data_IF_997895585004
#
_entry.id   IF_997895585004
#
_cell.length_a   1.000
_cell.length_b   1.000
_cell.length_c   1.000
_cell.angle_alpha   90.00
_cell.angle_beta   90.00
_cell.angle_gamma   90.00
#
_symmetry.space_group_name_H-M   'P 1'
#
loop_
_entity.id
_entity.type
_entity.pdbx_description
1 polymer ?
#
# COMPACT_ATOMS: atom_id res chain seq x y z
N UNK A 1 2.11 -37.90 3.90
CA UNK A 1 3.53 -38.30 4.76
C UNK A 1 4.99 -37.86 4.30
N UNK A 2 5.23 -36.40 3.99
CA UNK A 2 6.56 -36.36 3.74
C UNK A 2 7.10 -35.27 4.68
N UNK A 3 7.56 -35.42 5.90
CA UNK A 3 8.63 -34.59 6.65
C UNK A 3 9.99 -34.12 6.15
N UNK A 4 9.62 -33.50 5.16
CA UNK A 4 10.92 -32.54 4.37
C UNK A 4 11.87 -32.40 5.70
N UNK A 5 13.16 -33.01 5.83
CA UNK A 5 14.29 -32.76 6.57
C UNK A 5 14.46 -31.30 6.66
N UNK A 6 15.09 -31.09 7.89
CA UNK A 6 15.22 -29.61 8.67
C UNK A 6 16.09 -29.70 8.88
N UNK A 7 17.56 -29.43 8.35
CA UNK A 7 18.99 -28.94 8.70
C UNK A 7 19.22 -28.74 7.28
N UNK A 8 20.03 -27.51 7.11
CA UNK A 8 20.81 -26.94 5.95
C UNK A 8 21.98 -27.38 5.70
N UNK A 9 22.05 -28.15 4.95
CA UNK A 9 23.44 -29.08 4.34
C UNK A 9 24.23 -28.30 3.71
N UNK A 10 25.20 -27.48 4.27
CA UNK A 10 26.24 -26.71 3.73
C UNK A 10 26.75 -27.24 2.15
N UNK A 11 26.81 -26.44 1.27
CA UNK A 11 26.77 -26.09 -0.01
C UNK A 11 25.92 -27.11 -1.07
N UNK A 12 24.31 -26.99 -0.63
CA UNK A 12 23.47 -27.78 -1.33
C UNK A 12 22.41 -26.72 -1.92
N UNK A 13 22.48 -26.78 -3.73
CA UNK A 13 21.33 -25.68 -4.21
C UNK A 13 20.17 -25.65 -3.34
N UNK A 14 19.46 -24.51 -3.71
CA UNK A 14 17.97 -23.87 -3.19
C UNK A 14 17.45 -24.63 -3.72
N UNK A 15 17.53 -25.27 -5.22
CA UNK A 15 16.42 -25.89 -6.21
C UNK A 15 16.27 -27.36 -5.55
N UNK A 16 16.38 -27.91 -4.75
CA UNK A 16 16.10 -29.25 -4.44
C UNK A 16 15.35 -29.50 -3.16
N UNK A 17 15.94 -28.82 -1.97
CA UNK A 17 14.73 -28.26 -0.83
C UNK A 17 14.11 -26.53 -1.04
N UNK A 18 12.90 -26.76 -0.94
CA UNK A 18 12.06 -26.45 -1.23
C UNK A 18 12.03 -25.36 0.36
N UNK A 19 13.07 -24.72 0.29
CA UNK A 19 13.83 -24.12 1.52
C UNK A 19 14.89 -22.55 1.64
N UNK A 20 14.77 -22.22 2.59
CA UNK A 20 15.79 -21.01 2.92
C UNK A 20 17.00 -21.43 2.57
N UNK A 21 17.75 -19.91 2.09
CA UNK A 21 18.77 -19.60 1.90
C UNK A 21 19.70 -19.80 3.37
N UNK A 22 20.80 -20.67 3.06
CA UNK A 22 21.49 -20.88 4.47
C UNK A 22 22.11 -19.82 5.44
N UNK A 23 21.95 -18.93 4.37
CA UNK A 23 22.53 -17.22 5.27
C UNK A 23 21.66 -16.88 5.84
N UNK A 24 20.36 -17.45 5.86
CA UNK A 24 19.18 -16.61 6.60
C UNK A 24 18.65 -17.31 8.14
N UNK A 25 19.43 -16.83 9.22
CA UNK A 25 19.39 -17.26 10.46
C UNK A 25 18.10 -17.19 10.93
N UNK A 26 17.02 -16.54 10.49
CA UNK A 26 15.78 -16.39 11.23
C UNK A 26 15.05 -17.46 10.93
N UNK A 27 15.77 -18.48 9.66
CA UNK A 27 14.78 -19.63 9.16
C UNK A 27 14.35 -20.79 9.87
N UNK A 28 15.63 -20.77 10.99
CA UNK A 28 15.65 -22.23 11.80
C UNK A 28 14.49 -21.98 12.66
N UNK A 29 14.18 -20.79 13.29
CA UNK A 29 13.00 -20.54 14.30
C UNK A 29 11.50 -20.30 13.44
N UNK A 30 11.23 -20.52 12.57
CA UNK A 30 10.25 -19.77 11.32
C UNK A 30 8.86 -20.92 11.12
N UNK A 31 7.66 -21.06 11.18
CA UNK A 31 7.54 -21.79 10.35
C UNK A 31 6.54 -22.03 9.45
N UNK A 32 6.55 -22.54 8.57
CA UNK A 32 5.74 -22.57 7.45
C UNK A 32 4.49 -22.17 7.11
N UNK A 33 4.11 -21.66 6.17
CA UNK A 33 2.88 -21.04 6.04
C UNK A 33 1.84 -22.08 4.64
N UNK A 34 0.99 -22.19 5.08
CA UNK A 34 0.18 -23.44 4.26
C UNK A 34 -0.02 -22.50 3.02
N UNK A 35 0.41 -22.77 2.08
CA UNK A 35 0.39 -22.41 1.13
C UNK A 35 -1.24 -22.16 0.38
N UNK A 36 -2.19 -22.83 0.43
CA UNK A 36 -3.80 -22.47 0.54
C UNK A 36 -4.47 -21.63 1.42
N UNK A 37 -3.94 -21.27 2.47
CA UNK A 37 -4.51 -20.09 3.40
C UNK A 37 -3.83 -19.17 2.72
N UNK A 38 -2.35 -19.10 2.27
CA UNK A 38 -1.75 -17.93 1.74
C UNK A 38 -2.63 -17.03 0.36
N UNK A 39 -2.78 -18.25 -0.58
CA UNK A 39 -3.85 -18.38 -1.39
C UNK A 39 -5.12 -17.33 -1.15
N UNK A 40 -6.13 -18.16 -0.68
CA UNK A 40 -7.61 -17.83 -0.31
C UNK A 40 -7.23 -16.47 0.40
N UNK A 41 -6.36 -16.12 1.35
CA UNK A 41 -6.09 -14.70 2.00
C UNK A 41 -5.37 -13.76 0.72
N UNK A 42 -4.78 -13.63 0.14
CA UNK A 42 -4.19 -13.03 -0.77
C UNK A 42 -5.53 -12.40 -1.91
N UNK A 43 -6.58 -13.51 -2.51
CA UNK A 43 -7.33 -13.30 -3.51
C UNK A 43 -8.31 -12.61 -2.51
N UNK A 44 -8.31 -13.13 -1.90
CA UNK A 44 -9.99 -12.54 -0.54
C UNK A 44 -10.00 -11.78 0.30
N UNK A 45 -8.68 -11.29 0.86
CA UNK A 45 -8.90 -9.99 1.66
C UNK A 45 -7.97 -9.13 0.91
N UNK A 46 -6.91 -9.64 0.04
CA UNK A 46 -5.79 -8.46 -0.58
C UNK A 46 -6.99 -7.66 -1.84
N UNK A 47 -7.14 -8.69 -2.56
CA UNK A 47 -7.57 -8.63 -3.75
C UNK A 47 -8.59 -8.02 -3.98
N UNK A 48 -9.30 -8.10 -2.59
CA UNK A 48 -11.19 -7.10 -2.58
C UNK A 48 -10.21 -5.45 -2.61
N UNK A 49 -9.45 -5.50 -0.68
CA UNK A 49 -8.98 -4.31 -0.35
C UNK A 49 -8.29 -3.54 -1.35
N UNK A 50 -7.19 -3.59 -2.04
CA UNK A 50 -6.56 -2.82 -2.71
C UNK A 50 -7.32 -2.18 -4.12
N UNK A 51 -8.46 -2.16 -4.64
CA UNK A 51 -9.18 -1.89 -5.64
C UNK A 51 -9.99 -0.72 -5.11
N UNK A 52 -10.53 -1.19 -3.79
CA UNK A 52 -11.06 -0.27 -2.81
C UNK A 52 -11.03 0.56 -2.21
N UNK A 53 -9.31 0.69 -1.74
CA UNK A 53 -9.00 2.04 -0.84
C UNK A 53 -8.02 2.77 -1.96
N UNK A 54 -7.40 2.11 -3.04
CA UNK A 54 -6.86 2.69 -4.96
C UNK A 54 -7.71 3.24 -5.00
N UNK A 55 -8.90 2.84 -5.83
CA UNK A 55 -9.22 3.87 -6.56
C UNK A 55 -10.20 5.09 -6.35
N UNK A 56 -10.94 5.16 -5.01
CA UNK A 56 -11.43 6.39 -4.56
C UNK A 56 -10.48 7.54 -4.04
N UNK A 57 -9.50 7.06 -3.31
CA UNK A 57 -7.91 7.56 -2.77
C UNK A 57 -7.84 9.19 -4.20
N UNK A 58 -7.87 8.65 -5.35
CA UNK A 58 -7.19 9.50 -6.08
C UNK A 58 -8.62 10.46 -6.39
N UNK A 59 -10.09 10.07 -6.56
CA UNK A 59 -10.95 10.72 -6.75
C UNK A 59 -11.43 11.82 -5.83
N UNK A 60 -11.06 11.38 -4.42
CA UNK A 60 -11.44 12.08 -3.14
C UNK A 60 -10.39 13.12 -3.44
N UNK A 61 -8.66 12.89 -3.56
CA UNK A 61 -7.76 14.04 -3.82
C UNK A 61 -8.52 14.90 -4.71
N UNK A 62 -8.45 14.53 -5.88
CA UNK A 62 -9.25 15.66 -7.05
C UNK A 62 -10.47 16.46 -6.38
N UNK A 63 -11.50 15.87 -6.17
CA UNK A 63 -12.98 16.54 -4.98
C UNK A 63 -12.55 17.22 -4.27
N UNK A 64 -11.28 17.20 -3.23
CA UNK A 64 -10.70 17.69 -1.54
C UNK A 64 -10.40 19.05 -2.15
N UNK A 65 -9.65 19.35 -3.96
CA UNK A 65 -9.00 20.34 -4.20
C UNK A 65 -9.54 21.33 -4.87
N UNK A 66 -10.94 20.81 -5.62
CA UNK A 66 -11.75 21.10 -7.27
C UNK A 66 -11.12 22.26 -7.67
N UNK A 67 -11.40 22.95 -8.98
CA UNK A 67 -10.77 23.58 -9.67
C UNK A 67 -9.56 24.39 -9.75
N UNK A 68 -8.85 24.52 -8.80
CA UNK A 68 -7.82 25.17 -8.30
C UNK A 68 -6.58 24.43 -8.29
N UNK A 69 -5.58 24.80 -9.31
CA UNK A 69 -4.17 24.04 -9.02
C UNK A 69 -4.20 22.57 -9.00
N UNK A 70 -5.11 22.32 -9.83
CA UNK A 70 -5.40 20.90 -9.50
C UNK A 70 -4.27 20.03 -10.63
N UNK A 71 -3.37 20.25 -11.81
CA UNK A 71 -2.58 19.73 -12.44
C UNK A 71 -1.01 19.96 -11.21
N UNK A 72 -0.60 20.73 -10.65
CA UNK A 72 0.95 20.58 -9.89
C UNK A 72 0.42 19.57 -8.62
N UNK A 73 -0.68 20.22 -7.86
CA UNK A 73 -1.15 19.01 -6.97
C UNK A 73 -1.18 17.48 -7.01
N UNK A 74 -1.84 17.43 -7.98
CA UNK A 74 -2.46 15.61 -8.63
C UNK A 74 -0.73 15.70 -9.18
N UNK A 75 0.39 15.83 -9.88
CA UNK A 75 1.24 15.83 -9.89
C UNK A 75 1.97 14.70 -8.86
N UNK A 76 2.44 16.16 -7.74
CA UNK A 76 2.67 15.74 -6.39
C UNK A 76 2.26 14.30 -5.82
N UNK A 77 0.91 14.39 -6.35
CA UNK A 77 -0.19 12.86 -5.61
C UNK A 77 0.58 11.83 -6.25
N UNK A 78 0.80 12.01 -7.66
CA UNK A 78 1.39 10.63 -8.57
C UNK A 78 2.82 10.46 -8.04
N UNK A 79 3.77 11.16 -7.91
CA UNK A 79 5.28 11.50 -7.54
C UNK A 79 5.31 10.69 -6.34
N UNK A 80 4.35 11.10 -5.42
CA UNK A 80 4.48 10.18 -4.07
C UNK A 80 4.09 8.74 -4.29
N UNK A 81 3.09 8.33 -4.84
CA UNK A 81 2.44 6.83 -5.43
C UNK A 81 3.52 6.43 -5.36
N UNK A 82 4.47 7.09 -7.05
CA UNK A 82 5.90 5.83 -7.17
C UNK A 82 7.10 6.30 -6.66
N UNK A 83 7.16 7.14 -5.86
CA UNK A 83 8.42 7.03 -5.20
C UNK A 83 8.17 6.61 -3.84
N UNK A 84 7.02 5.88 -3.08
CA UNK A 84 6.62 5.46 -1.99
C UNK A 84 6.93 4.21 -2.39
N UNK A 85 6.55 3.08 -3.23
CA UNK A 85 7.04 1.54 -3.72
C UNK A 85 8.46 1.38 -3.76
N UNK A 86 9.44 2.08 -4.40
CA UNK A 86 10.84 2.39 -4.41
C UNK A 86 11.12 2.62 -3.02
N UNK A 87 11.32 3.04 -2.37
CA UNK A 87 11.97 3.37 -1.18
C UNK A 87 11.18 2.28 -0.75
N UNK A 88 9.73 1.64 -0.35
CA UNK A 88 9.75 -0.10 0.48
C UNK A 88 10.14 -0.82 0.05
N UNK A 89 10.55 -0.95 -1.06
CA UNK A 89 11.12 -1.87 -1.85
C UNK A 89 12.46 -2.39 -1.01
N UNK A 90 13.13 -0.96 -1.26
CA UNK A 90 14.73 -1.39 -0.55
C UNK A 90 14.30 -1.72 1.25
N UNK A 91 13.64 -0.71 1.71
CA UNK A 91 13.40 -1.50 3.00
C UNK A 91 12.97 -2.62 3.19
N UNK A 92 12.09 -3.21 2.66
CA UNK A 92 11.38 -4.08 2.83
C UNK A 92 12.22 -5.65 2.88
N UNK A 93 13.16 -5.46 1.85
CA UNK A 93 14.11 -6.12 1.22
C UNK A 93 15.46 -6.11 1.95
N UNK A 94 15.91 -5.54 2.48
CA UNK A 94 16.94 -5.09 3.74
C UNK A 94 16.61 -5.73 4.72
N UNK A 95 15.11 -5.73 5.61
CA UNK A 95 14.77 -6.20 7.00
C UNK A 95 14.36 -7.44 6.99
N UNK A 96 13.61 -8.03 5.61
CA UNK A 96 13.59 -9.38 5.08
C UNK A 96 14.89 -10.50 5.16
N UNK A 97 15.62 -9.53 4.50
CA UNK A 97 17.45 -10.59 5.02
C UNK A 97 17.48 -11.03 6.03
N UNK A 98 17.48 -9.74 7.26
CA UNK A 98 18.39 -9.43 8.02
C UNK A 98 17.14 -10.09 9.03
N UNK A 99 15.88 -10.01 9.63
CA UNK A 99 15.20 -10.39 10.77
C UNK A 99 13.95 -11.23 10.43
N UNK A 100 13.85 -11.53 9.14
CA UNK A 100 13.04 -12.96 8.32
C UNK A 100 11.58 -11.69 8.34
N UNK A 101 10.31 -12.49 8.24
CA UNK A 101 9.12 -11.81 7.55
C UNK A 101 8.42 -11.79 8.93
N UNK A 102 8.61 -12.06 10.47
CA UNK A 102 7.68 -11.42 11.10
C UNK A 102 7.80 -10.05 11.50
N UNK A 103 8.81 -9.04 11.30
CA UNK A 103 9.26 -7.45 11.12
C UNK A 103 8.20 -7.25 10.80
N UNK A 104 8.58 -7.66 9.28
CA UNK A 104 8.26 -7.05 7.87
C UNK A 104 6.54 -7.06 8.14
N UNK A 105 6.19 -7.83 8.45
CA UNK A 105 4.54 -7.68 8.63
C UNK A 105 4.38 -6.81 10.12
N UNK A 106 4.47 -6.92 10.64
CA UNK A 106 4.55 -5.97 11.84
C UNK A 106 4.77 -4.12 11.13
N UNK A 107 6.01 -3.79 10.80
CA UNK A 107 5.94 -2.68 10.04
C UNK A 107 5.14 -2.51 8.87
N UNK A 108 4.72 -3.46 7.25
CA UNK A 108 3.58 -3.05 7.38
C UNK A 108 2.40 -2.50 7.78
N UNK A 109 2.07 -3.80 8.78
CA UNK A 109 0.70 -3.67 9.56
C UNK A 109 0.60 -2.05 10.52
N UNK A 110 1.94 -1.65 11.17
CA UNK A 110 1.73 -0.70 11.53
C UNK A 110 1.73 0.92 10.53
N UNK A 111 2.03 0.97 9.59
CA UNK A 111 2.00 2.07 8.41
C UNK A 111 0.68 2.17 8.03
N UNK A 112 -0.10 1.14 7.94
CA UNK A 112 -1.57 0.76 7.70
C UNK A 112 -2.50 1.46 8.50
N UNK A 113 -1.87 1.29 9.98
CA UNK A 113 -2.65 1.23 11.08
C UNK A 113 -2.16 3.00 11.42
N UNK A 114 -1.38 3.61 10.99
CA UNK A 114 -0.92 4.85 11.33
C UNK A 114 -1.44 5.78 10.32
N UNK A 115 -2.01 5.38 8.73
CA UNK A 115 -2.58 5.61 7.73
C UNK A 115 -3.75 5.34 8.13
N UNK A 116 -4.57 5.05 8.65
CA UNK A 116 -5.90 4.41 8.80
C UNK A 116 -6.75 5.96 10.39
N UNK A 117 -5.59 5.67 10.94
CA UNK A 117 -5.60 6.53 12.25
C UNK A 117 -5.58 8.11 11.97
N UNK A 118 -4.71 8.40 10.69
CA UNK A 118 -4.67 10.34 10.36
C UNK A 118 -6.01 10.03 9.15
N UNK A 119 -6.33 8.81 8.70
CA UNK A 119 -7.62 9.20 7.89
C UNK A 119 -8.63 9.53 8.72
N UNK A 120 -8.94 9.45 9.87
CA UNK A 120 -9.76 9.21 11.09
C UNK A 120 -9.75 10.64 11.28
N UNK A 121 -8.36 11.30 11.98
CA UNK A 121 -8.21 12.03 12.32
C UNK A 121 -8.42 13.35 11.94
N UNK A 122 -8.33 13.21 10.32
CA UNK A 122 -8.32 14.22 9.25
C UNK A 122 -9.98 14.03 8.11
N UNK A 123 -10.72 12.89 8.80
CA UNK A 123 -11.81 13.01 8.06
C UNK A 123 -12.85 14.05 8.08
N UNK A 124 -12.91 14.85 9.15
CA UNK A 124 -13.70 15.92 8.60
C UNK A 124 -13.06 17.56 7.87
N UNK A 125 -11.71 16.92 7.45
CA UNK A 125 -11.14 17.98 6.52
C UNK A 125 -11.76 17.50 5.00
N UNK A 126 -11.58 16.32 5.51
CA UNK A 126 -11.89 15.12 3.77
C UNK A 126 -13.27 15.24 3.12
N UNK A 127 -14.05 15.86 4.10
CA UNK A 127 -15.34 16.11 3.39
C UNK A 127 -15.13 16.98 2.58
N UNK A 128 -15.85 16.83 0.80
CA UNK A 128 -16.02 17.60 -0.02
C UNK A 128 -16.12 18.86 -0.08
N UNK A 129 -15.68 19.93 -0.35
CA UNK A 129 -15.76 21.42 -0.83
C UNK A 129 -17.28 20.91 -1.25
N UNK A 130 -18.16 21.42 -1.07
CA UNK A 130 -20.27 21.69 -1.26
C UNK A 130 -19.25 23.13 -2.36
N UNK A 131 -18.66 22.92 -3.49
CA UNK A 131 -18.40 23.84 -4.79
C UNK A 131 -20.00 23.77 -5.48
N UNK A 132 -20.65 23.50 -4.85
CA UNK A 132 -22.24 23.63 -6.02
C UNK A 132 -22.82 25.01 -6.49
N UNK A 133 -22.45 25.17 -7.41
CA UNK A 133 -22.64 26.37 -8.08
C UNK A 133 -24.12 26.19 -8.33
N UNK A 134 -25.32 26.61 -8.35
CA UNK A 134 -26.32 26.41 -8.76
C UNK A 134 -26.30 26.29 -10.38
N UNK A 135 -27.07 25.46 -11.10
CA UNK A 135 -26.85 25.72 -12.52
C UNK A 135 -27.25 26.90 -13.22
N UNK A 136 -26.66 27.29 -14.06
CA UNK A 136 -26.49 28.47 -14.84
C UNK A 136 -26.13 29.79 -14.19
N UNK A 137 -25.50 29.64 -12.79
CA UNK A 137 -24.60 30.64 -11.85
C UNK A 137 -23.43 30.67 -11.98
N UNK A 138 -22.79 31.72 -13.29
CA UNK A 138 -21.19 31.92 -13.35
C UNK A 138 -20.84 32.29 -11.59
N UNK A 139 -19.54 30.93 -11.28
CA UNK A 139 -19.23 31.14 -10.01
C UNK A 139 -18.03 31.93 -10.34
N UNK A 140 -17.77 33.12 -9.59
CA UNK A 140 -16.78 33.93 -10.03
C UNK A 140 -15.33 33.61 -9.35
N UNK A 141 -14.47 33.25 -10.34
CA UNK A 141 -12.91 32.30 -9.55
C UNK A 141 -12.08 33.52 -9.84
N UNK A 142 -11.03 33.52 -9.13
CA UNK A 142 -9.71 34.72 -9.21
C UNK A 142 -9.01 34.60 -10.30
N UNK A 143 -9.35 33.61 -11.58
CA UNK A 143 -8.46 33.46 -12.69
C UNK A 143 -9.50 33.43 -13.54
N UNK A 144 -10.83 33.12 -13.70
CA UNK A 144 -11.74 33.55 -14.63
C UNK A 144 -13.37 32.80 -14.17
N UNK A 145 -14.35 32.11 -14.55
CA UNK A 145 -15.46 32.10 -14.90
C UNK A 145 -15.47 30.61 -15.16
N UNK A 146 -16.00 29.30 -14.17
CA UNK A 146 -16.70 28.20 -14.58
C UNK A 146 -18.03 28.11 -14.69
N UNK A 147 -18.49 27.20 -15.94
CA UNK A 147 -19.54 27.10 -16.33
C UNK A 147 -20.22 25.61 -16.03
N UNK A 148 -20.92 25.49 -14.40
CA UNK A 148 -21.41 24.37 -14.56
C UNK A 148 -22.48 23.94 -15.65
N UNK A 149 -22.24 23.16 -16.67
CA UNK A 149 -23.75 22.54 -17.42
C UNK A 149 -23.96 21.68 -16.73
#
# INVERSE_FOLDING_TARGET
>A
DLHINTIPIPGSNTTIVGGCLDTYTWCSSTTRVPMALYIFAFVFFFGIAFPFVESPAAVLYSEVLGPRKQGMMQGLFSFGGSVTPFVASIIITFLFQHTGYKYVIILQSSTIFIAFVLMLVFYKRMVLLKLKPKNGESAAYKNGVFYSM
#
